data_IF_864896613458
#
_entry.id   IF_864896613458
#
_cell.length_a   1.000
_cell.length_b   1.000
_cell.length_c   1.000
_cell.angle_alpha   90.00
_cell.angle_beta   90.00
_cell.angle_gamma   90.00
#
_symmetry.space_group_name_H-M   'P 1'
#
loop_
_entity.id
_entity.type
_entity.pdbx_description
1 polymer ?
#
# COMPACT_ATOMS: atom_id res chain seq x y z
N UNK A 1 -2.40 -56.44 42.86
CA UNK A 1 -3.66 -55.62 42.94
C UNK A 1 -2.76 -54.50 41.99
N UNK A 2 -3.06 -54.53 40.53
CA UNK A 2 -2.34 -53.59 39.69
C UNK A 2 -3.27 -52.05 39.85
N UNK A 3 -2.95 -51.03 40.16
CA UNK A 3 -3.55 -49.79 39.97
C UNK A 3 -2.80 -48.90 38.98
N UNK A 4 -3.96 -48.57 37.75
CA UNK A 4 -3.14 -47.47 36.71
C UNK A 4 -3.19 -46.55 36.85
N UNK A 5 -2.01 -46.13 36.79
CA UNK A 5 -1.71 -44.43 36.21
C UNK A 5 -2.89 -43.95 35.33
N UNK A 6 -3.54 -43.22 35.05
CA UNK A 6 -4.21 -42.53 34.17
C UNK A 6 -3.19 -41.12 33.35
N UNK A 7 -2.78 -41.67 32.07
CA UNK A 7 -2.12 -40.19 31.99
C UNK A 7 -3.46 -39.46 31.59
N UNK A 8 -2.68 -38.04 31.73
CA UNK A 8 -3.81 -36.87 31.65
C UNK A 8 -3.14 -36.36 30.37
N UNK A 9 -3.48 -36.71 28.88
CA UNK A 9 -3.53 -36.42 27.67
C UNK A 9 -3.52 -34.35 27.88
N UNK A 10 -3.10 -33.38 27.98
CA UNK A 10 -3.27 -32.12 27.58
C UNK A 10 -3.26 -31.96 25.89
N UNK A 11 -4.94 -31.91 25.52
CA UNK A 11 -4.30 -31.38 24.00
C UNK A 11 -4.64 -30.26 23.65
N UNK A 12 -3.32 -29.81 23.30
CA UNK A 12 -3.14 -28.10 22.85
C UNK A 12 -4.05 -28.03 21.70
N UNK A 13 -5.34 -27.71 22.02
CA UNK A 13 -5.94 -26.98 21.10
C UNK A 13 -5.51 -25.57 20.67
N UNK A 14 -4.07 -25.88 19.12
CA UNK A 14 -3.74 -24.76 18.49
C UNK A 14 -5.17 -23.92 17.93
N UNK A 15 -5.44 -23.27 18.23
CA UNK A 15 -5.90 -22.13 17.23
C UNK A 15 -5.52 -20.90 16.85
N UNK A 16 -4.91 -21.23 15.75
CA UNK A 16 -4.69 -20.36 14.76
C UNK A 16 -5.47 -20.99 13.82
N UNK A 17 -6.15 -19.83 13.61
CA UNK A 17 -6.81 -19.66 12.19
C UNK A 17 -7.68 -18.52 12.47
N UNK A 18 -6.83 -17.15 11.88
CA UNK A 18 -8.13 -15.64 12.15
C UNK A 18 -9.29 -16.24 11.15
N UNK A 19 -10.05 -16.30 11.64
CA UNK A 19 -11.82 -16.54 10.83
C UNK A 19 -11.88 -14.84 10.06
N UNK A 20 -11.59 -14.69 8.67
CA UNK A 20 -11.39 -13.30 8.26
C UNK A 20 -13.10 -13.78 8.55
N UNK A 21 -14.02 -12.78 9.32
CA UNK A 21 -15.70 -12.92 8.79
C UNK A 21 -15.96 -12.38 7.73
N UNK A 22 -16.05 -13.15 6.70
CA UNK A 22 -16.39 -13.51 5.18
C UNK A 22 -17.55 -12.00 4.94
N UNK A 23 -17.37 -10.83 4.72
CA UNK A 23 -18.03 -9.41 4.42
C UNK A 23 -19.65 -10.58 3.88
N UNK A 24 -20.30 -9.96 4.35
CA UNK A 24 -21.63 -9.99 4.10
C UNK A 24 -22.45 -9.81 3.25
N UNK A 25 -22.89 -10.79 1.71
CA UNK A 25 -23.67 -9.99 0.96
C UNK A 25 -25.20 -9.82 1.00
N UNK A 26 -25.32 -8.49 0.82
CA UNK A 26 -26.58 -8.08 0.78
C UNK A 26 -27.76 -8.40 -0.37
N UNK A 27 -29.21 -8.10 0.24
CA UNK A 27 -29.99 -8.66 -0.78
C UNK A 27 -29.96 -7.73 -2.01
N UNK A 28 -29.23 -6.67 -2.20
CA UNK A 28 -28.98 -6.38 -3.67
C UNK A 28 -27.82 -6.90 -4.40
N UNK A 29 -27.38 -8.15 -3.57
CA UNK A 29 -26.18 -8.57 -4.66
C UNK A 29 -24.96 -7.76 -4.29
N UNK A 30 -25.09 -6.80 -3.61
CA UNK A 30 -23.71 -6.05 -2.90
C UNK A 30 -22.62 -6.76 -1.56
N UNK A 31 -21.79 -6.44 -1.40
CA UNK A 31 -21.13 -6.88 -0.83
C UNK A 31 -20.70 -5.63 0.28
N UNK A 32 -20.62 -5.84 1.99
CA UNK A 32 -21.12 -4.88 3.00
C UNK A 32 -19.70 -5.26 3.64
N UNK A 33 -19.00 -3.74 3.41
CA UNK A 33 -17.50 -3.77 3.66
C UNK A 33 -17.98 -3.13 5.02
N UNK A 34 -16.63 -3.47 5.79
CA UNK A 34 -16.94 -2.88 7.20
C UNK A 34 -15.19 -3.14 7.38
N UNK A 35 -15.03 -2.15 8.44
CA UNK A 35 -13.95 -2.16 9.07
C UNK A 35 -13.82 -3.22 10.05
N UNK A 36 -12.43 -4.30 10.13
CA UNK A 36 -12.40 -4.78 11.22
C UNK A 36 -12.07 -4.05 12.44
N UNK A 37 -12.15 -5.10 13.40
CA UNK A 37 -11.55 -4.19 14.68
C UNK A 37 -10.06 -4.17 14.86
N UNK A 38 -9.67 -3.49 15.46
CA UNK A 38 -8.04 -3.21 15.95
C UNK A 38 -7.53 -4.70 16.56
N UNK A 39 -6.50 -5.39 15.72
CA UNK A 39 -6.25 -6.51 16.53
C UNK A 39 -5.75 -6.46 17.98
N UNK A 40 -5.76 -7.27 18.72
CA UNK A 40 -4.60 -7.44 19.97
C UNK A 40 -3.04 -8.09 19.18
N UNK A 41 -3.34 -8.92 18.59
CA UNK A 41 -1.80 -10.04 17.78
C UNK A 41 -0.75 -8.81 17.23
N UNK A 42 0.32 -8.14 18.19
CA UNK A 42 0.78 -7.06 17.73
C UNK A 42 2.32 -7.43 17.83
N UNK A 43 2.67 -8.58 18.01
CA UNK A 43 3.84 -8.99 18.36
C UNK A 43 4.93 -9.40 17.25
N UNK A 44 6.18 -9.81 17.28
CA UNK A 44 7.00 -10.12 16.35
C UNK A 44 6.49 -11.66 16.17
N UNK A 45 6.62 -12.15 14.65
CA UNK A 45 6.10 -13.36 14.09
C UNK A 45 7.00 -13.23 12.86
N UNK A 46 7.70 -14.91 12.81
CA UNK A 46 8.37 -15.01 11.53
C UNK A 46 7.48 -14.96 10.22
N UNK A 47 8.02 -14.28 9.22
CA UNK A 47 6.94 -14.56 8.03
C UNK A 47 8.18 -14.26 6.89
N UNK A 48 7.25 -15.15 5.95
CA UNK A 48 6.66 -15.99 5.78
C UNK A 48 6.53 -17.51 6.77
N UNK A 49 5.37 -17.58 7.70
CA UNK A 49 5.18 -19.14 8.50
C UNK A 49 5.20 -20.29 7.38
N UNK A 50 4.72 -21.23 7.98
CA UNK A 50 4.20 -22.44 7.13
C UNK A 50 3.60 -22.69 6.09
N UNK A 51 2.37 -21.79 6.32
CA UNK A 51 1.17 -21.72 6.09
C UNK A 51 1.23 -20.54 5.13
N UNK A 52 1.94 -19.90 4.48
CA UNK A 52 2.48 -19.37 3.72
C UNK A 52 3.42 -19.29 2.96
N UNK A 53 3.83 -20.45 2.04
CA UNK A 53 4.87 -20.55 1.36
C UNK A 53 4.82 -19.46 0.21
N UNK A 54 6.28 -19.19 -0.13
CA UNK A 54 6.09 -18.44 -1.71
C UNK A 54 5.42 -19.74 -2.86
N UNK A 55 4.74 -18.52 -3.39
CA UNK A 55 4.44 -19.61 -4.95
C UNK A 55 4.24 -18.29 -5.78
N UNK A 56 5.30 -18.61 -7.21
CA UNK A 56 5.63 -18.00 -8.08
C UNK A 56 4.28 -17.40 -8.79
N UNK A 57 3.59 -16.17 -9.28
CA UNK A 57 2.47 -15.57 -9.88
C UNK A 57 2.20 -16.64 -10.83
N UNK A 58 0.86 -16.85 -11.38
CA UNK A 58 0.47 -17.33 -12.62
C UNK A 58 0.28 -16.41 -13.58
N UNK A 59 0.03 -16.61 -14.86
CA UNK A 59 -0.23 -16.24 -15.91
C UNK A 59 -1.27 -14.49 -15.76
N UNK A 60 -2.36 -15.47 -15.33
CA UNK A 60 -3.59 -14.69 -14.68
C UNK A 60 -3.66 -13.67 -13.10
N UNK A 61 -2.47 -14.05 -12.28
CA UNK A 61 -2.48 -13.60 -11.27
C UNK A 61 -1.98 -12.04 -10.92
N UNK A 62 -3.23 -10.75 -10.75
CA UNK A 62 -2.54 -9.61 -10.89
C UNK A 62 -1.56 -9.42 -9.39
N UNK A 63 -0.58 -8.72 -9.90
CA UNK A 63 0.46 -7.49 -9.26
C UNK A 63 0.58 -6.42 -10.04
N UNK A 64 1.31 -5.72 -9.21
CA UNK A 64 1.34 -4.35 -9.44
C UNK A 64 2.28 -3.30 -8.85
N UNK A 65 2.24 -2.08 -8.93
CA UNK A 65 3.58 -1.16 -8.42
C UNK A 65 3.59 -1.40 -6.83
N UNK A 66 2.91 -1.62 -6.51
CA UNK A 66 3.45 -2.27 -4.90
C UNK A 66 3.77 -3.52 -4.30
N UNK A 67 5.35 -3.62 -4.10
CA UNK A 67 5.68 -4.75 -4.14
C UNK A 67 5.83 -5.54 -2.65
N UNK A 68 5.05 -4.50 -1.97
CA UNK A 68 4.54 -5.12 -0.32
C UNK A 68 3.11 -6.06 -0.67
N UNK A 69 2.27 -5.21 -1.50
CA UNK A 69 1.02 -6.13 -1.63
C UNK A 69 1.22 -8.05 -2.64
N UNK A 70 2.37 -7.21 -3.14
CA UNK A 70 2.76 -8.67 -4.83
C UNK A 70 3.51 -9.68 -3.30
N UNK A 71 4.12 -9.32 -2.60
CA UNK A 71 4.57 -10.00 -1.93
C UNK A 71 3.75 -10.91 -0.80
N UNK A 72 2.61 -9.92 -0.26
CA UNK A 72 1.43 -10.82 0.39
C UNK A 72 0.78 -11.77 -0.88
N UNK A 73 0.75 -11.25 -1.55
CA UNK A 73 -0.06 -12.52 -2.84
C UNK A 73 0.87 -13.53 -2.93
N UNK A 74 2.21 -13.52 -3.36
CA UNK A 74 2.91 -14.66 -3.65
C UNK A 74 3.17 -15.27 -2.14
N UNK A 75 2.77 -15.00 -1.03
CA UNK A 75 2.83 -15.87 -0.20
C UNK A 75 1.53 -16.06 0.41
N UNK A 76 0.28 -15.72 -0.39
CA UNK A 76 -0.79 -16.30 0.07
C UNK A 76 -1.68 -15.68 1.49
N UNK A 77 -0.88 -14.82 2.16
CA UNK A 77 -1.17 -13.48 2.98
C UNK A 77 -2.87 -12.55 2.47
N UNK A 78 -2.66 -12.47 1.34
CA UNK A 78 -3.92 -12.24 0.57
C UNK A 78 -4.07 -13.23 -0.75
N UNK A 79 -5.04 -12.84 -1.64
CA UNK A 79 -5.60 -13.65 -2.67
C UNK A 79 -4.55 -13.68 -3.52
N UNK A 80 -4.01 -14.88 -3.88
CA UNK A 80 -2.96 -15.31 -4.41
C UNK A 80 -3.13 -14.88 -6.54
N UNK A 81 -4.06 -14.77 -6.55
CA UNK A 81 -5.05 -14.26 -7.85
C UNK A 81 -4.70 -12.47 -8.40
N UNK A 82 -4.10 -11.93 -6.86
CA UNK A 82 -3.98 -10.60 -6.59
C UNK A 82 -5.48 -9.66 -6.80
N UNK A 83 -6.79 -10.20 -6.48
CA UNK A 83 -8.18 -9.78 -6.60
C UNK A 83 -8.59 -9.70 -4.93
N UNK A 84 -8.19 -8.56 -4.09
CA UNK A 84 -8.73 -8.47 -2.57
C UNK A 84 -9.82 -8.03 -2.39
N UNK A 85 -10.68 -8.10 -1.28
CA UNK A 85 -11.35 -7.55 -0.51
C UNK A 85 -10.65 -6.12 0.15
N UNK A 86 -11.48 -5.84 0.31
CA UNK A 86 -10.68 -4.69 1.89
C UNK A 86 -10.20 -5.46 2.92
N UNK A 87 -11.19 -5.98 3.74
CA UNK A 87 -11.03 -6.85 4.58
C UNK A 87 -9.89 -7.52 4.52
N UNK A 88 -9.42 -8.62 3.45
CA UNK A 88 -8.59 -9.27 2.89
C UNK A 88 -7.08 -8.60 2.85
N UNK A 89 -7.04 -7.24 2.36
CA UNK A 89 -6.00 -6.49 2.47
C UNK A 89 -5.67 -5.68 3.84
N UNK A 90 -6.43 -5.93 4.63
CA UNK A 90 -6.46 -5.63 6.28
C UNK A 90 -5.73 -6.35 6.39
N UNK A 91 -6.55 -7.91 6.60
CA UNK A 91 -5.83 -8.77 7.54
C UNK A 91 -4.04 -9.26 6.72
N UNK A 92 -4.19 -9.21 5.42
CA UNK A 92 -3.03 -9.75 4.92
C UNK A 92 -0.99 -8.36 5.41
N UNK A 93 -2.14 -7.20 5.45
CA UNK A 93 -0.90 -6.40 5.62
C UNK A 93 -0.69 -6.15 6.92
N UNK A 94 -1.63 -6.40 8.37
CA UNK A 94 -1.29 -7.13 9.18
C UNK A 94 -0.80 -8.17 9.32
N UNK A 95 -0.88 -8.66 9.26
CA UNK A 95 -0.43 -10.95 9.39
C UNK A 95 1.07 -10.57 8.76
N UNK A 96 1.38 -10.15 7.61
CA UNK A 96 3.03 -9.79 6.77
C UNK A 96 4.01 -8.81 7.72
N UNK A 97 3.08 -7.83 7.69
CA UNK A 97 3.58 -6.63 8.19
C UNK A 97 3.53 -5.83 9.52
N UNK A 98 2.22 -6.00 10.07
CA UNK A 98 1.65 -5.93 10.86
C UNK A 98 1.61 -4.15 11.35
N UNK A 99 0.80 -3.79 9.77
CA UNK A 99 0.60 -2.78 9.87
C UNK A 99 -0.93 -2.81 10.90
N UNK A 100 -0.95 -0.89 10.77
CA UNK A 100 -2.26 -0.82 11.61
C UNK A 100 -3.04 -0.89 10.95
N UNK A 101 -4.51 -1.13 11.99
CA UNK A 101 -5.59 -0.96 11.04
C UNK A 101 -6.07 0.20 10.29
N UNK A 102 -5.89 1.68 11.35
CA UNK A 102 -6.08 2.95 10.34
C UNK A 102 -5.47 3.33 9.35
N UNK A 103 -4.68 3.36 9.16
CA UNK A 103 -3.45 3.00 8.27
C UNK A 103 -3.84 2.08 6.65
N UNK A 104 -3.67 1.06 7.14
CA UNK A 104 -4.72 0.10 6.78
C UNK A 104 -5.72 0.42 5.76
N UNK A 105 -6.79 0.57 6.65
CA UNK A 105 -7.86 1.18 6.80
C UNK A 105 -8.19 2.23 5.11
N UNK A 106 -7.34 2.85 6.16
CA UNK A 106 -7.30 4.82 5.19
C UNK A 106 -6.72 3.82 3.46
N UNK A 107 -5.16 3.56 3.66
CA UNK A 107 -5.05 2.84 1.98
C UNK A 107 -6.10 1.99 1.25
N UNK A 108 -6.30 0.96 2.12
CA UNK A 108 -7.55 0.13 1.41
C UNK A 108 -8.90 0.41 0.83
N UNK A 109 -9.24 1.40 1.67
CA UNK A 109 -10.38 2.46 1.49
C UNK A 109 -10.44 3.27 0.38
N UNK A 110 -9.14 4.36 0.30
CA UNK A 110 -9.27 4.62 -0.72
C UNK A 110 -8.72 4.24 -2.08
N UNK A 111 -7.80 2.77 -1.99
CA UNK A 111 -8.04 2.92 -3.22
C UNK A 111 -9.67 1.74 -3.81
N UNK A 112 -10.09 1.48 -2.65
CA UNK A 112 -11.34 0.59 -3.26
C UNK A 112 -12.31 1.61 -3.89
N UNK A 113 -12.31 2.97 -3.80
CA UNK A 113 -13.00 4.26 -3.85
C UNK A 113 -12.56 4.45 -5.47
N UNK A 114 -11.47 4.80 -5.05
CA UNK A 114 -10.19 5.13 -6.40
C UNK A 114 -10.13 4.65 -7.72
N UNK A 115 -10.22 3.14 -7.64
CA UNK A 115 -9.64 2.22 -8.10
C UNK A 115 -10.32 0.38 -8.37
N UNK A 116 -10.96 0.63 -7.57
CA UNK A 116 -11.60 -0.58 -7.34
C UNK A 116 -13.15 -0.82 -7.22
N UNK A 117 -13.66 -1.98 -7.07
CA UNK A 117 -15.82 -2.10 -7.08
C UNK A 117 -16.33 -2.49 -5.27
N UNK A 118 -16.07 -1.08 -5.09
CA UNK A 118 -16.88 -0.84 -3.91
C UNK A 118 -18.39 -1.65 -3.50
N UNK A 119 -18.75 -1.36 -4.66
CA UNK A 119 -20.37 -2.50 -4.55
C UNK A 119 -19.76 -4.09 -4.47
N UNK A 120 -18.67 -4.43 -4.54
CA UNK A 120 -19.25 -5.83 -4.69
C UNK A 120 -17.36 -6.72 -3.73
N UNK A 121 -17.33 -5.10 -3.32
CA UNK A 121 -15.88 -5.21 -2.52
C UNK A 121 -14.65 -6.28 -3.04
N UNK A 122 -14.13 -5.56 -4.42
CA UNK A 122 -13.48 -6.03 -5.28
C UNK A 122 -12.27 -5.29 -5.52
N UNK A 123 -10.69 -5.48 -4.84
CA UNK A 123 -10.01 -4.69 -5.92
C UNK A 123 -8.63 -5.36 -6.64
N UNK A 124 -8.44 -4.90 -7.24
CA UNK A 124 -6.88 -5.20 -8.52
C UNK A 124 -6.05 -4.76 -7.75
N UNK A 125 -4.94 -5.53 -6.99
CA UNK A 125 -3.60 -5.21 -6.52
C UNK A 125 -2.62 -4.50 -8.19
N UNK A 126 -3.17 -5.23 -8.61
CA UNK A 126 -2.21 -4.88 -10.31
C UNK A 126 -3.23 -3.91 -11.46
N UNK A 127 -3.18 -4.03 -12.43
CA UNK A 127 -4.26 -3.35 -13.58
C UNK A 127 -5.67 -4.21 -13.80
N UNK A 128 -6.65 -3.34 -14.55
CA UNK A 128 -7.72 -4.15 -15.06
C UNK A 128 -7.63 -5.85 -14.98
N UNK A 129 -8.44 -6.43 -13.95
CA UNK A 129 -9.00 -7.47 -14.81
C UNK A 129 -10.59 -7.95 -14.93
N UNK A 130 -10.86 -8.70 -15.62
CA UNK A 130 -12.08 -9.58 -16.04
C UNK A 130 -12.90 -10.06 -14.92
N UNK A 131 -12.28 -9.93 -13.67
CA UNK A 131 -13.31 -10.88 -12.77
C UNK A 131 -13.44 -9.47 -11.75
N UNK A 132 -13.47 -8.59 -12.13
CA UNK A 132 -13.88 -7.10 -11.73
C UNK A 132 -14.94 -6.10 -13.01
N UNK A 133 -15.98 -6.31 -12.82
CA UNK A 133 -16.81 -5.77 -13.42
C UNK A 133 -16.83 -3.94 -13.38
N UNK A 134 -17.23 -3.18 -14.34
CA UNK A 134 -17.69 -1.77 -14.38
C UNK A 134 -18.61 -1.53 -12.99
N UNK A 135 -18.22 -0.83 -12.06
CA UNK A 135 -19.03 0.03 -11.37
C UNK A 135 -19.98 0.46 -11.68
N UNK A 136 -21.04 0.28 -10.79
CA UNK A 136 -22.37 1.68 -11.53
C UNK A 136 -21.63 2.84 -10.82
N UNK A 137 -21.93 4.09 -11.47
CA UNK A 137 -21.54 5.36 -11.34
C UNK A 137 -19.95 5.56 -11.97
N UNK A 138 -19.21 4.59 -13.25
CA UNK A 138 -18.51 4.15 -13.99
C UNK A 138 -17.26 5.33 -13.29
N UNK A 139 -17.02 4.73 -12.19
CA UNK A 139 -15.25 5.55 -11.45
C UNK A 139 -14.16 5.37 -12.69
N UNK A 140 -13.88 4.53 -13.63
CA UNK A 140 -12.89 4.89 -14.42
C UNK A 140 -13.75 5.21 -15.66
N UNK A 141 -14.54 5.79 -16.27
CA UNK A 141 -15.96 5.66 -17.31
C UNK A 141 -16.18 4.53 -17.83
N UNK A 142 -16.29 4.35 -18.84
CA UNK A 142 -16.99 2.85 -19.33
C UNK A 142 -16.71 2.03 -19.48
N UNK A 143 -15.12 1.79 -18.60
CA UNK A 143 -13.85 0.91 -18.50
C UNK A 143 -14.26 0.43 -17.23
N UNK A 144 -13.92 -1.06 -17.03
CA UNK A 144 -14.00 -1.55 -15.55
C UNK A 144 -12.28 -0.94 -14.92
N UNK A 145 -12.95 -0.96 -13.29
CA UNK A 145 -12.22 -0.23 -12.60
C UNK A 145 -10.51 -0.70 -12.93
N UNK A 146 -9.32 0.38 -12.52
CA UNK A 146 -8.09 -0.12 -13.16
C UNK A 146 -6.84 -0.42 -12.68
N UNK A 147 -8.04 -1.14 -11.22
CA UNK A 147 -6.71 -1.60 -10.12
C UNK A 147 -5.70 -0.18 -9.83
N UNK A 148 -4.63 -0.62 -8.65
CA UNK A 148 -3.94 0.10 -8.00
C UNK A 148 -2.77 0.63 -8.87
N UNK A 149 -3.04 -0.43 -10.47
CA UNK A 149 -1.99 0.21 -11.32
C UNK A 149 -2.39 1.09 -12.37
N UNK A 150 -3.34 1.69 -12.07
CA UNK A 150 -3.70 2.75 -13.16
C UNK A 150 -3.61 4.10 -13.07
N UNK A 151 -2.45 4.78 -13.12
CA UNK A 151 -2.27 5.90 -13.15
C UNK A 151 -2.19 7.24 -12.61
N UNK A 152 -2.57 7.74 -11.88
CA UNK A 152 -2.83 9.41 -11.33
C UNK A 152 -3.33 8.91 -9.73
N UNK A 153 -4.64 8.20 -10.01
CA UNK A 153 -5.10 7.96 -8.60
C UNK A 153 -4.59 7.41 -7.24
N UNK A 154 -3.99 6.75 -6.91
CA UNK A 154 -3.18 5.97 -6.06
C UNK A 154 -2.20 5.94 -6.48
N UNK A 155 -1.92 4.92 -7.88
CA UNK A 155 -0.23 4.59 -8.96
C UNK A 155 -0.13 6.48 -9.08
N UNK A 156 1.55 6.82 -9.33
CA UNK A 156 1.79 7.95 -10.19
C UNK A 156 3.23 8.03 -9.63
N UNK A 157 3.78 9.33 -10.11
CA UNK A 157 5.11 9.65 -11.12
C UNK A 157 5.61 10.07 -9.72
N UNK A 158 7.20 9.65 -9.98
CA UNK A 158 8.13 9.71 -8.93
C UNK A 158 8.46 8.70 -8.48
N UNK A 159 8.16 7.38 -8.65
CA UNK A 159 8.36 6.06 -8.63
C UNK A 159 9.90 5.65 -7.96
N UNK A 160 9.97 5.02 -6.79
CA UNK A 160 11.47 4.33 -7.13
C UNK A 160 11.74 3.05 -7.48
N UNK A 161 11.23 2.34 -7.79
CA UNK A 161 11.84 1.21 -8.76
C UNK A 161 10.43 1.07 -10.03
N UNK A 162 9.54 2.19 -10.29
CA UNK A 162 8.95 1.95 -11.73
C UNK A 162 8.97 3.31 -12.01
N UNK A 163 8.97 2.87 -13.77
CA UNK A 163 9.10 4.45 -14.28
C UNK A 163 7.73 5.55 -14.07
N UNK A 164 7.78 6.84 -14.58
CA UNK A 164 6.56 7.35 -14.44
C UNK A 164 5.80 7.15 -15.66
N UNK A 165 4.92 6.79 -15.94
CA UNK A 165 3.64 6.85 -16.96
C UNK A 165 3.94 7.11 -18.24
N UNK A 166 4.05 8.50 -18.39
CA UNK A 166 4.69 8.87 -19.72
C UNK A 166 6.10 8.66 -19.91
N UNK A 167 6.90 7.70 -19.18
CA UNK A 167 7.90 7.58 -19.59
C UNK A 167 8.31 6.12 -20.17
N UNK A 168 7.72 5.29 -19.36
CA UNK A 168 7.87 3.70 -19.24
C UNK A 168 6.62 3.08 -18.58
N UNK A 169 7.20 1.93 -17.96
CA UNK A 169 6.42 1.53 -17.42
C UNK A 169 6.60 1.41 -15.62
N UNK A 170 5.36 1.94 -15.29
CA UNK A 170 4.50 2.44 -13.98
C UNK A 170 4.02 1.13 -13.30
N UNK A 171 4.25 0.11 -13.82
CA UNK A 171 3.46 -1.30 -13.45
C UNK A 171 4.48 -2.31 -12.45
N UNK A 172 5.92 -2.10 -13.11
CA UNK A 172 6.39 -3.86 -13.16
C UNK A 172 8.22 -3.21 -12.71
N UNK A 173 8.69 -3.78 -12.25
CA UNK A 173 9.48 -3.82 -11.51
C UNK A 173 11.09 -3.31 -12.53
N UNK A 174 11.99 -1.79 -12.10
CA UNK A 174 12.58 -1.52 -12.82
C UNK A 174 14.27 -1.76 -12.32
N UNK A 175 15.20 -2.49 -13.31
CA UNK A 175 16.51 -3.11 -12.81
C UNK A 175 17.30 -1.74 -12.21
N UNK A 176 16.92 -0.86 -13.54
CA UNK A 176 17.80 0.38 -13.64
C UNK A 176 17.60 1.32 -12.83
N UNK A 177 16.18 1.58 -12.26
CA UNK A 177 16.17 2.54 -10.67
C UNK A 177 16.01 1.75 -9.62
N UNK A 178 15.93 0.68 -9.48
CA UNK A 178 17.02 -0.66 -8.24
C UNK A 178 18.31 -0.04 -8.45
N UNK A 179 19.17 -0.53 -9.51
CA UNK A 179 20.68 -0.21 -9.63
C UNK A 179 20.80 1.17 -8.76
N UNK A 180 19.89 2.50 -8.96
CA UNK A 180 20.49 3.53 -8.42
C UNK A 180 19.98 3.58 -7.31
N UNK A 181 19.05 3.07 -6.52
CA UNK A 181 19.01 2.55 -5.01
C UNK A 181 20.35 2.13 -4.84
N UNK A 182 20.47 1.26 -5.34
CA UNK A 182 21.62 0.20 -4.72
C UNK A 182 22.84 1.03 -4.44
N UNK A 183 22.97 2.18 -5.70
CA UNK A 183 23.88 3.16 -5.22
C UNK A 183 23.81 4.08 -4.19
N UNK A 184 22.83 4.08 -3.76
CA UNK A 184 22.34 5.16 -3.13
C UNK A 184 22.92 4.79 -1.93
N UNK A 185 22.84 3.50 -1.76
CA UNK A 185 23.09 2.31 -0.42
C UNK A 185 24.45 2.69 -0.33
N UNK A 186 25.05 2.13 -1.60
CA UNK A 186 26.75 2.30 -1.36
C UNK A 186 27.21 3.22 -1.36
N UNK A 187 26.95 4.57 -1.25
CA UNK A 187 27.02 5.64 -0.80
C UNK A 187 26.53 6.37 0.65
N UNK A 188 25.22 6.22 0.79
CA UNK A 188 24.84 6.59 2.08
C UNK A 188 24.75 5.62 3.63
N UNK A 189 24.48 4.57 2.83
CA UNK A 189 24.24 3.09 4.32
C UNK A 189 25.52 2.89 5.03
N UNK A 190 24.87 2.13 6.11
CA UNK A 190 25.38 1.96 7.43
C UNK A 190 26.03 0.56 7.00
N UNK A 191 27.61 0.39 7.67
CA UNK A 191 28.02 -1.11 7.80
C UNK A 191 27.41 -1.69 9.11
N UNK A 192 27.35 -3.08 8.40
CA UNK A 192 26.75 -4.17 9.61
C UNK A 192 27.58 -5.61 9.55
N UNK A 193 27.74 -5.96 10.49
CA UNK A 193 28.46 -6.97 11.23
C UNK A 193 28.49 -8.48 10.53
N UNK A 194 26.53 -8.45 10.32
CA UNK A 194 25.97 -9.57 9.93
C UNK A 194 26.38 -9.43 7.84
N UNK A 195 25.91 -8.07 8.31
CA UNK A 195 25.43 -8.43 5.77
C UNK A 195 26.49 -7.36 5.41
N UNK A 196 27.45 -7.13 5.84
CA UNK A 196 28.78 -6.29 5.50
C UNK A 196 28.72 -5.02 5.45
N UNK A 197 30.03 -4.33 4.92
CA UNK A 197 29.72 -2.66 4.76
C UNK A 197 28.60 -2.36 3.61
N UNK A 198 28.64 -0.77 4.29
CA UNK A 198 27.14 -0.26 3.07
C UNK A 198 25.97 -1.30 2.94
N UNK A 199 25.69 -1.90 3.85
CA UNK A 199 24.23 -2.78 3.15
C UNK A 199 22.97 -2.97 4.44
N UNK A 200 22.98 -1.61 5.14
CA UNK A 200 21.78 -1.65 5.94
C UNK A 200 21.15 0.06 5.37
N UNK A 201 20.12 -0.16 4.89
CA UNK A 201 19.16 1.36 4.55
C UNK A 201 18.93 2.07 5.56
N UNK A 202 19.42 3.72 5.74
CA UNK A 202 19.15 4.09 6.89
C UNK A 202 18.12 5.77 6.44
N UNK A 203 17.52 6.04 6.88
CA UNK A 203 17.06 7.88 6.81
C UNK A 203 17.66 8.63 5.59
N UNK A 204 18.99 8.28 5.74
CA UNK A 204 19.67 9.37 4.71
C UNK A 204 19.84 8.97 3.23
N UNK A 205 19.92 7.32 3.19
CA UNK A 205 19.65 6.70 1.75
C UNK A 205 18.80 7.19 0.96
N UNK A 206 17.03 7.41 1.81
CA UNK A 206 16.01 7.48 1.73
C UNK A 206 16.08 9.12 1.44
N UNK A 207 16.50 10.17 2.39
CA UNK A 207 16.30 10.91 1.60
C UNK A 207 16.68 11.74 0.39
N UNK A 208 18.18 11.34 0.15
CA UNK A 208 18.99 11.18 -1.15
C UNK A 208 18.37 10.85 -2.16
N UNK A 209 18.02 9.51 -1.76
CA UNK A 209 17.77 8.76 -3.59
C UNK A 209 15.72 9.06 -3.69
N UNK A 210 15.16 9.83 -2.60
CA UNK A 210 13.92 10.57 -2.46
C UNK A 210 14.06 11.53 -3.91
N UNK A 211 14.79 12.48 -3.48
CA UNK A 211 15.14 13.50 -3.95
C UNK A 211 15.69 13.45 -5.49
N UNK A 212 16.54 12.45 -5.45
CA UNK A 212 16.84 12.10 -6.76
C UNK A 212 16.21 11.70 -7.86
N UNK A 213 15.11 10.93 -7.49
CA UNK A 213 14.14 10.61 -7.96
C UNK A 213 13.28 11.69 -8.02
N UNK A 214 12.96 12.28 -7.88
CA UNK A 214 12.27 13.63 -8.26
C UNK A 214 12.47 14.57 -9.19
N UNK A 215 14.07 14.75 -8.98
CA UNK A 215 14.37 15.39 -10.41
C UNK A 215 15.06 15.12 -11.32
N UNK A 216 15.02 13.41 -11.43
CA UNK A 216 15.11 12.43 -12.65
C UNK A 216 13.55 12.83 -13.83
N UNK A 217 12.70 12.42 -12.27
CA UNK A 217 11.94 12.31 -13.21
C UNK A 217 10.37 13.91 -13.96
N UNK A 218 11.46 14.93 -13.22
CA UNK A 218 10.70 16.52 -13.29
C UNK A 218 11.62 16.40 -15.04
N UNK A 219 13.23 15.93 -14.80
CA UNK A 219 13.72 16.29 -15.73
C UNK A 219 13.36 15.53 -17.24
N UNK A 220 12.58 14.15 -17.01
CA UNK A 220 12.27 13.10 -18.11
C UNK A 220 11.27 13.65 -18.61
N UNK A 221 10.21 13.57 -17.61
CA UNK A 221 8.64 13.51 -17.98
C UNK A 221 8.16 14.82 -17.73
N UNK A 222 7.51 15.13 -18.68
CA UNK A 222 7.12 16.61 -19.50
C UNK A 222 5.78 17.18 -19.02
N UNK A 223 5.04 15.89 -18.02
CA UNK A 223 3.87 16.17 -17.02
C UNK A 223 3.72 15.22 -16.26
N UNK A 224 5.09 15.21 -15.36
CA UNK A 224 5.37 14.73 -14.20
C UNK A 224 3.68 15.06 -13.27
N UNK A 225 3.34 14.89 -12.31
CA UNK A 225 2.32 15.24 -11.71
C UNK A 225 2.54 14.93 -9.98
N UNK A 226 3.15 15.52 -9.31
CA UNK A 226 3.57 15.73 -8.01
C UNK A 226 2.54 16.56 -7.24
N UNK A 227 1.52 16.79 -7.35
CA UNK A 227 0.35 17.53 -6.29
C UNK A 227 0.48 16.98 -4.82
N UNK A 228 -0.12 17.16 -3.91
CA UNK A 228 0.13 16.97 -2.18
C UNK A 228 -0.37 15.53 -1.64
N UNK A 229 -1.43 15.29 -2.27
CA UNK A 229 -1.53 13.30 -2.37
C UNK A 229 -0.43 12.83 -2.47
N UNK A 230 0.15 12.94 -4.00
CA UNK A 230 1.37 12.03 -4.37
C UNK A 230 2.80 12.00 -4.03
N UNK A 231 3.22 13.61 -4.09
CA UNK A 231 4.23 13.86 -2.40
C UNK A 231 3.66 12.87 -1.07
N UNK A 232 2.70 13.31 -0.47
CA UNK A 232 2.58 12.45 0.63
C UNK A 232 2.35 11.08 0.69
N UNK A 233 1.67 9.93 -0.31
CA UNK A 233 1.76 8.70 -0.80
C UNK A 233 3.28 8.53 -1.09
N UNK A 234 3.84 9.20 -2.08
CA UNK A 234 5.56 9.03 -2.56
C UNK A 234 6.84 9.03 -1.29
N UNK A 235 6.36 10.14 -0.28
CA UNK A 235 6.93 9.92 1.00
C UNK A 235 6.74 9.19 1.98
N UNK A 236 5.24 8.93 2.38
CA UNK A 236 4.75 7.62 2.70
C UNK A 236 5.31 6.15 2.76
N UNK A 237 5.41 6.14 1.11
CA UNK A 237 6.11 4.72 0.77
C UNK A 237 7.70 4.55 1.15
N UNK A 238 8.25 5.57 1.19
CA UNK A 238 9.78 5.83 1.42
C UNK A 238 10.15 5.56 3.10
N UNK A 239 8.65 5.36 3.50
CA UNK A 239 8.94 4.96 5.36
C UNK A 239 8.18 3.61 5.57
N UNK A 240 7.47 3.48 4.78
CA UNK A 240 7.00 1.59 4.61
C UNK A 240 8.44 0.98 4.32
N UNK A 241 8.88 1.13 3.47
CA UNK A 241 10.45 0.34 2.86
C UNK A 241 11.13 0.97 4.06
N UNK A 242 11.53 2.02 5.26
CA UNK A 242 12.40 1.82 6.41
C UNK A 242 11.53 1.20 7.37
N UNK A 243 10.21 1.17 7.83
CA UNK A 243 9.86 0.52 8.65
C UNK A 243 9.02 -0.30 8.59
N UNK A 244 8.65 -0.97 7.15
CA UNK A 244 8.00 -2.32 7.50
C UNK A 244 8.54 -3.41 6.77
N UNK A 245 10.19 -2.93 5.79
CA UNK A 245 10.73 -4.22 5.31
C UNK A 245 12.16 -4.23 6.12
N UNK A 246 12.70 -3.35 7.47
CA UNK A 246 12.68 -3.76 8.60
C UNK A 246 12.90 -5.06 9.20
N UNK A 247 13.94 -5.43 9.71
CA UNK A 247 13.45 -6.83 10.37
C UNK A 247 13.14 -6.68 11.58
N UNK A 248 12.22 -7.37 12.43
CA UNK A 248 11.63 -6.87 13.43
C UNK A 248 12.18 -7.07 14.58
N UNK A 249 13.64 -8.22 14.47
CA UNK A 249 14.26 -8.70 15.63
C UNK A 249 15.49 -7.95 15.88
N UNK A 250 15.58 -7.15 14.80
CA UNK A 250 16.97 -5.99 14.80
C UNK A 250 17.10 -4.29 14.81
N UNK A 251 15.46 -4.49 13.90
CA UNK A 251 14.76 -3.21 13.34
C UNK A 251 15.67 -2.32 12.12
N UNK A 252 16.48 -3.12 11.46
CA UNK A 252 17.38 -2.96 10.41
C UNK A 252 16.50 -3.26 9.02
N UNK A 253 16.83 -2.80 7.94
CA UNK A 253 16.34 -3.03 6.50
C UNK A 253 18.01 -3.02 5.78
N UNK A 254 18.03 -4.65 5.41
CA UNK A 254 19.42 -5.34 4.77
C UNK A 254 18.85 -4.69 3.16
N UNK A 255 20.20 -4.33 2.78
CA UNK A 255 19.74 -4.82 1.38
C UNK A 255 19.47 -6.09 0.72
N UNK A 256 19.89 -6.94 1.40
CA UNK A 256 18.98 -8.33 1.05
C UNK A 256 17.41 -8.60 1.21
N UNK A 257 16.80 -7.68 2.69
CA UNK A 257 15.48 -7.76 2.68
C UNK A 257 15.26 -6.98 1.62
N UNK A 258 15.56 -6.07 1.20
CA UNK A 258 14.93 -4.44 0.37
C UNK A 258 15.09 -5.42 -1.22
N UNK A 259 15.88 -5.97 -1.66
CA UNK A 259 16.13 -7.06 -2.78
C UNK A 259 15.31 -8.07 -2.92
N UNK A 260 15.17 -8.58 -1.81
CA UNK A 260 14.00 -9.37 -1.80
C UNK A 260 12.30 -9.25 -1.65
N UNK A 261 12.05 -8.24 -1.37
CA UNK A 261 10.89 -7.60 -1.39
C UNK A 261 10.06 -6.98 -3.02
N UNK A 262 11.22 -5.75 -3.01
CA UNK A 262 10.88 -5.31 -5.16
C UNK A 262 11.42 -6.16 -6.00
N UNK A 263 12.42 -6.95 -6.54
CA UNK A 263 13.04 -7.82 -7.25
C UNK A 263 12.05 -8.92 -6.80
N UNK A 264 12.01 -10.04 -6.27
CA UNK A 264 11.76 -11.48 -5.90
C UNK A 264 10.25 -11.53 -5.30
N UNK A 265 9.88 -10.21 -5.04
CA UNK A 265 8.47 -10.56 -4.04
C UNK A 265 8.21 -11.41 -3.43
N UNK A 266 9.44 -11.69 -2.32
CA UNK A 266 9.67 -12.69 -1.26
C UNK A 266 9.98 -11.97 -0.07
N UNK A 267 9.38 -12.79 1.30
CA UNK A 267 10.39 -12.34 2.06
C UNK A 267 11.79 -12.39 2.43
N UNK A 268 12.48 -11.91 3.05
CA UNK A 268 14.53 -12.27 3.09
C UNK A 268 13.96 -13.87 4.41
N UNK A 269 15.00 -14.91 4.16
CA UNK A 269 15.20 -15.80 5.18
C UNK A 269 15.29 -15.70 6.37
N UNK A 270 14.80 -16.01 7.34
CA UNK A 270 14.68 -15.54 8.86
C UNK A 270 13.95 -13.93 9.27
N UNK A 271 13.07 -13.79 8.12
CA UNK A 271 12.80 -12.42 8.64
C UNK A 271 11.63 -12.38 9.46
N UNK A 272 11.07 -11.66 10.38
CA UNK A 272 10.10 -11.42 11.18
C UNK A 272 9.52 -9.91 10.97
N UNK A 273 8.34 -9.90 11.04
CA UNK A 273 7.73 -8.76 10.95
C UNK A 273 7.86 -7.75 12.38
N UNK A 274 7.61 -6.33 12.61
CA UNK A 274 8.16 -5.17 13.50
C UNK A 274 7.11 -6.18 14.34
N UNK A 275 7.98 -5.55 15.59
CA UNK A 275 7.32 -5.89 17.12
C UNK A 275 5.84 -5.06 17.52
N UNK A 276 5.27 -4.06 16.79
CA UNK A 276 4.77 -2.97 17.31
C UNK A 276 3.76 -2.61 16.16
N UNK A 277 2.76 -2.13 16.03
CA UNK A 277 1.95 -1.85 15.00
C UNK A 277 2.13 -0.43 14.35
N UNK A 278 1.78 -0.10 13.01
CA UNK A 278 2.77 0.74 11.70
C UNK A 278 1.47 1.44 11.91
N UNK A 279 1.45 2.74 12.77
CA UNK A 279 0.76 3.69 12.79
C UNK A 279 0.32 4.39 11.83
N UNK A 280 -0.75 5.36 11.53
CA UNK A 280 -0.48 5.94 10.60
C UNK A 280 0.43 7.58 11.15
N UNK A 281 0.56 7.74 12.00
CA UNK A 281 1.50 9.13 12.59
C UNK A 281 2.67 8.54 12.38
N UNK A 282 2.97 7.42 12.90
CA UNK A 282 4.20 6.64 13.26
C UNK A 282 5.24 6.82 10.99
N UNK A 283 3.58 6.74 10.12
CA UNK A 283 4.68 6.86 9.32
C UNK A 283 4.86 8.03 8.74
N UNK A 284 3.62 9.00 9.08
CA UNK A 284 3.68 10.01 8.35
C UNK A 284 4.80 10.97 8.86
N UNK A 285 5.24 10.80 10.43
CA UNK A 285 6.09 11.56 10.85
C UNK A 285 7.79 11.14 10.37
N UNK A 286 7.72 9.51 10.06
CA UNK A 286 9.21 9.27 9.49
C UNK A 286 8.81 9.47 8.25
N UNK A 287 7.94 9.68 7.10
CA UNK A 287 8.12 10.46 5.87
C UNK A 287 8.42 11.62 5.72
N UNK A 288 7.93 12.17 7.17
CA UNK A 288 8.46 14.11 7.12
C UNK A 288 9.90 14.24 6.84
N UNK A 289 10.32 13.47 8.13
CA UNK A 289 11.73 13.06 8.10
C UNK A 289 12.65 12.81 6.54
N UNK A 290 12.19 11.91 6.06
CA UNK A 290 12.59 11.74 5.15
C UNK A 290 12.61 12.64 3.97
N UNK A 291 11.41 14.09 3.81
CA UNK A 291 11.09 14.73 3.05
C UNK A 291 12.19 16.28 3.47
N UNK A 292 12.20 16.20 4.95
CA UNK A 292 13.42 17.71 5.66
C UNK A 292 13.84 17.93 5.05
N UNK A 293 15.61 17.70 4.46
CA UNK A 293 16.23 18.07 3.86
C UNK A 293 16.29 18.76 2.43
N UNK A 294 15.28 18.19 1.70
CA UNK A 294 14.92 18.18 0.75
C UNK A 294 13.15 18.47 0.36
N UNK A 295 12.35 19.40 0.98
CA UNK A 295 11.07 19.93 0.51
C UNK A 295 10.98 20.27 -0.57
N UNK A 296 9.76 19.70 -0.86
CA UNK A 296 9.32 19.59 -2.27
C UNK A 296 7.86 20.16 -2.53
N UNK A 297 7.62 21.40 -3.17
CA UNK A 297 6.19 21.73 -2.96
C UNK A 297 5.33 21.24 -4.16
N UNK A 298 3.85 21.00 -3.79
CA UNK A 298 3.39 20.45 -4.73
C UNK A 298 3.20 21.12 -6.30
N UNK A 299 3.33 20.32 -7.11
CA UNK A 299 3.03 20.87 -8.71
C UNK A 299 2.78 20.01 -9.89
N UNK A 300 2.87 20.64 -11.12
CA UNK A 300 3.14 19.26 -12.20
C UNK A 300 3.80 19.92 -12.99
N UNK A 301 5.08 19.35 -14.04
CA UNK A 301 4.76 19.82 -15.26
C UNK A 301 4.13 20.28 -16.48
N UNK A 302 4.13 21.62 -16.61
CA UNK A 302 3.37 22.16 -17.95
C UNK A 302 4.60 22.55 -19.05
N UNK A 303 4.60 21.63 -19.82
CA UNK A 303 5.47 21.44 -21.39
C UNK A 303 6.75 21.07 -20.68
N UNK A 304 7.26 20.65 -19.51
CA UNK A 304 8.47 20.34 -19.10
C UNK A 304 9.07 21.62 -18.05
N UNK A 305 7.91 22.19 -17.70
CA UNK A 305 8.46 23.61 -17.08
C UNK A 305 7.46 23.06 -15.50
N UNK A 306 7.94 23.15 -14.35
CA UNK A 306 7.35 22.49 -12.92
C UNK A 306 6.88 24.04 -12.72
N UNK A 307 5.59 23.89 -12.48
CA UNK A 307 4.72 24.80 -11.82
C UNK A 307 3.95 24.43 -10.66
N UNK A 308 3.85 24.99 -9.75
CA UNK A 308 3.59 25.68 -8.52
C UNK A 308 1.97 25.38 -8.24
N UNK A 309 1.56 24.17 -7.55
CA UNK A 309 0.15 24.80 -7.00
C UNK A 309 -0.10 25.89 -6.15
N UNK A 310 -1.43 25.91 -5.91
CA UNK A 310 -1.69 27.50 -5.71
C UNK A 310 -1.35 26.74 -3.70
N UNK A 311 -1.40 27.34 -3.38
CA UNK A 311 -1.39 27.58 -1.51
C UNK A 311 -2.45 26.96 -1.01
N UNK A 312 -2.52 25.66 -0.33
CA UNK A 312 -3.84 24.77 -0.35
C UNK A 312 -4.13 25.50 1.41
N UNK A 313 -5.23 25.67 2.10
CA UNK A 313 -5.70 26.67 3.35
C UNK A 313 -6.71 25.53 3.78
N UNK A 314 -6.94 24.29 3.31
CA UNK A 314 -7.79 22.82 3.76
C UNK A 314 -6.81 22.63 4.99
N UNK A 315 -7.79 22.08 5.83
CA UNK A 315 -7.45 21.36 7.14
C UNK A 315 -6.52 20.70 6.76
N UNK A 316 -6.09 19.61 5.54
CA UNK A 316 -5.05 18.81 5.40
C UNK A 316 -4.39 18.77 4.12
N UNK A 317 -3.80 19.87 3.52
CA UNK A 317 -3.10 19.68 2.07
C UNK A 317 -3.80 18.24 1.03
N UNK A 318 -2.89 17.13 2.18
CA UNK A 318 -2.67 15.72 1.49
C UNK A 318 -4.12 14.92 0.95
N UNK A 319 -4.60 14.96 2.75
CA UNK A 319 -6.17 14.69 2.38
C UNK A 319 -7.38 15.46 1.51
N UNK A 320 -7.43 16.62 1.45
CA UNK A 320 -8.20 17.33 0.78
C UNK A 320 -7.36 16.84 -0.75
N UNK A 321 -6.43 16.50 -1.18
CA UNK A 321 -5.99 16.26 -2.38
C UNK A 321 -6.45 14.99 -2.84
N UNK A 322 -6.54 13.87 -1.60
CA UNK A 322 -6.63 12.44 -2.07
C UNK A 322 -8.24 12.32 -2.52
N UNK A 323 -9.09 13.09 -1.67
CA UNK A 323 -10.37 13.08 -1.59
C UNK A 323 -11.18 14.10 -2.71
N UNK A 324 -10.44 15.07 -3.29
CA UNK A 324 -10.98 16.17 -3.89
C UNK A 324 -10.90 16.18 -5.27
N UNK A 325 -9.30 15.68 -5.75
CA UNK A 325 -8.78 15.51 -6.62
C UNK A 325 -9.07 14.48 -7.02
N UNK A 326 -8.63 13.44 -6.33
CA UNK A 326 -8.56 11.46 -6.66
C UNK A 326 -9.37 10.71 -6.64
N UNK A 327 -10.82 11.44 -5.82
CA UNK A 327 -12.11 10.22 -5.83
C UNK A 327 -12.79 11.13 -6.65
N UNK A 328 -13.77 9.90 -7.55
CA UNK A 328 -14.78 10.64 -8.56
C UNK A 328 -16.36 11.19 -7.92
N UNK A 329 -16.15 12.16 -8.54
CA UNK A 329 -17.57 12.80 -7.96
C UNK A 329 -18.85 12.33 -8.23
N UNK A 330 -18.94 11.06 -9.06
CA UNK A 330 -19.99 9.93 -9.10
C UNK A 330 -20.11 9.68 -8.06
N UNK A 331 -19.51 9.37 -7.08
CA UNK A 331 -19.16 8.61 -5.77
C UNK A 331 -20.62 9.12 -4.98
N UNK A 332 -20.74 10.54 -5.14
CA UNK A 332 -21.66 11.23 -4.73
C UNK A 332 -23.20 10.77 -4.80
N UNK A 333 -23.14 10.03 -6.06
CA UNK A 333 -24.93 10.15 -6.72
C UNK A 333 -25.16 8.36 -6.91
N UNK A 334 -24.34 7.72 -5.95
CA UNK A 334 -24.84 6.41 -6.05
C UNK A 334 -25.87 6.19 -5.02
N UNK A 335 -27.44 5.59 -5.79
CA UNK A 335 -28.65 5.33 -5.00
C UNK A 335 -29.12 3.73 -4.51
N UNK A 336 -27.55 3.15 -5.04
CA UNK A 336 -27.72 1.71 -4.77
C UNK A 336 -27.58 1.38 -3.33
N UNK A 337 -28.65 1.01 -2.61
CA UNK A 337 -28.14 0.97 -0.96
C UNK A 337 -27.15 0.10 -0.25
N UNK A 338 -26.73 -0.53 -1.11
CA UNK A 338 -25.52 -1.07 -0.36
C UNK A 338 -24.47 -0.91 -0.49
N UNK A 339 -24.55 -0.11 -1.87
CA UNK A 339 -23.44 0.77 -2.31
C UNK A 339 -22.91 2.30 -1.50
N UNK A 340 -24.08 2.39 -1.54
CA UNK A 340 -24.27 4.32 -0.85
C UNK A 340 -23.83 4.09 0.67
N UNK A 341 -24.12 2.73 1.39
CA UNK A 341 -23.16 2.50 2.82
C UNK A 341 -22.12 2.16 2.53
N UNK A 342 -21.60 1.66 1.61
CA UNK A 342 -20.31 1.06 1.52
C UNK A 342 -19.23 2.72 1.36
N UNK A 343 -19.91 3.58 0.23
CA UNK A 343 -19.27 4.91 -0.02
C UNK A 343 -19.34 5.75 1.43
N UNK A 344 -20.42 5.69 2.35
CA UNK A 344 -20.35 6.49 2.91
C UNK A 344 -19.17 5.65 4.57
N UNK A 345 -19.39 4.22 4.28
CA UNK A 345 -17.88 4.01 5.31
C UNK A 345 -16.62 4.28 4.73
N UNK A 346 -16.44 4.13 3.99
CA UNK A 346 -14.94 4.27 3.54
C UNK A 346 -14.25 5.79 3.57
N UNK A 347 -15.45 6.42 3.20
CA UNK A 347 -15.08 7.77 3.33
C UNK A 347 -14.66 8.65 4.59
N UNK A 348 -15.59 7.97 5.47
CA UNK A 348 -15.35 7.89 7.34
C UNK A 348 -14.03 7.52 7.63
N UNK A 349 -13.58 6.07 6.91
CA UNK A 349 -12.44 5.34 7.48
C UNK A 349 -11.26 6.10 6.50
N UNK A 350 -11.67 6.91 5.53
CA UNK A 350 -10.32 7.62 4.97
C UNK A 350 -9.82 9.27 5.95
N UNK A 351 -11.14 9.77 6.06
CA UNK A 351 -11.03 11.01 6.96
C UNK A 351 -10.46 10.63 8.01
N UNK A 352 -10.61 9.58 9.10
CA UNK A 352 -10.63 9.53 10.55
C UNK A 352 -8.78 9.52 10.78
N UNK A 353 -7.66 9.09 9.95
CA UNK A 353 -6.54 9.26 10.34
C UNK A 353 -6.05 10.78 10.74
N UNK A 354 -6.18 11.49 9.54
CA UNK A 354 -6.39 13.25 9.52
C UNK A 354 -6.59 14.11 10.89
N UNK A 355 -7.40 13.28 10.97
CA UNK A 355 -8.63 14.52 12.04
C UNK A 355 -9.15 15.55 11.30
N UNK A 356 -9.46 15.65 10.30
CA UNK A 356 -10.40 16.44 9.26
C UNK A 356 -11.96 15.96 9.59
N UNK A 357 -12.78 17.36 8.98
CA UNK A 357 -13.78 16.91 8.31
C UNK A 357 -14.24 16.30 7.29
N UNK A 358 -14.96 15.20 7.04
CA UNK A 358 -15.11 14.21 5.60
C UNK A 358 -15.50 14.93 5.10
N UNK A 359 -15.28 15.09 3.55
CA UNK A 359 -15.10 15.38 2.58
C UNK A 359 -15.97 14.84 1.51
N UNK A 360 -16.32 15.31 0.74
CA UNK A 360 -17.41 14.77 -0.59
C UNK A 360 -16.51 14.75 -1.66
N UNK A 361 -15.93 13.98 -2.63
CA UNK A 361 -15.39 13.22 -3.63
C UNK A 361 -15.97 14.21 -4.77
N UNK A 362 -14.79 15.14 -5.52
CA UNK A 362 -15.40 15.89 -6.51
C UNK A 362 -14.06 15.82 -7.78
N UNK A 363 -13.39 14.74 -7.56
CA UNK A 363 -12.41 14.27 -8.38
C UNK A 363 -13.06 14.30 -10.02
N UNK A 364 -12.56 13.91 -11.05
CA UNK A 364 -12.40 13.40 -12.49
C UNK A 364 -13.12 12.13 -12.51
N UNK A 365 -13.73 11.52 -13.61
CA UNK A 365 -13.77 10.15 -14.27
C UNK A 365 -13.07 10.09 -15.09
N UNK A 366 -12.87 8.43 -14.94
CA UNK A 366 -12.35 8.47 -16.46
C UNK A 366 -10.56 8.45 -16.42
N UNK A 367 -9.72 9.40 -15.40
CA UNK A 367 -8.41 9.62 -15.57
C UNK A 367 -8.00 8.48 -14.97
#
# INVERSE_FOLDING_TARGET
MFGTLKAFAFVAATLSASVVLGAATASDGGVIITLPPRSKDVGIKKVPDAAHPFIAPGPNDQRGPCPALNTLANHGYIPRNGIASFEEILAGTREGFNMDRDLAGFLAGFSMMARGNAFLNKLSIGSVSPQIPVVPGAIDGPAPPGGIAKHDRFEGDVSMTRQDFNVGDDVHFQIDLFDEFLSAIEEFGDDNALHGPKSIVNMKVMQEFKFQRFQESQAADKTVSFHSSRIASSYNEAAFILTFFANGTDGLLSKQALTSIFQNQTFAPNWFRRSSPGTFDFIVDTAAEVLAPHPIQPGANVNGVYVLDPTDTSCNAAYSDFVLNNLPHTLNNVTNPTFKKNIQTLLKIVATPFGCPELLPAGPVGQ
#
